data_IF_364069045815
#
_entry.id   IF_364069045815
#
_cell.length_a   1.000
_cell.length_b   1.000
_cell.length_c   1.000
_cell.angle_alpha   90.00
_cell.angle_beta   90.00
_cell.angle_gamma   90.00
#
_symmetry.space_group_name_H-M   'P 1'
#
loop_
_entity.id
_entity.type
_entity.pdbx_description
1 polymer ?
#
# COMPACT_ATOMS: atom_id res chain seq x y z
N UNK A 1 -12.24 11.08 2.24
CA UNK A 1 -11.22 10.05 1.94
C UNK A 1 -10.17 10.30 0.48
N UNK A 2 -9.12 10.10 0.72
CA UNK A 2 -8.27 10.83 -0.31
C UNK A 2 -8.18 9.55 -1.34
N UNK A 3 -7.83 10.01 -2.34
CA UNK A 3 -8.02 9.00 -3.70
C UNK A 3 -6.75 7.92 -3.68
N UNK A 4 -6.91 7.19 -4.34
CA UNK A 4 -6.09 6.06 -4.23
C UNK A 4 -5.30 6.05 -6.17
N UNK A 5 -4.07 6.57 -5.98
CA UNK A 5 -3.61 6.79 -7.32
C UNK A 5 -2.13 5.49 -7.70
N UNK A 6 -2.28 4.62 -8.63
CA UNK A 6 -1.83 3.40 -8.52
C UNK A 6 -0.94 4.61 -9.70
N UNK A 7 0.46 4.21 -9.75
CA UNK A 7 2.05 4.48 -10.59
C UNK A 7 2.25 3.57 -10.84
N UNK A 8 3.15 3.54 -12.54
CA UNK A 8 3.22 2.66 -12.93
C UNK A 8 2.45 1.57 -13.54
N UNK A 9 3.50 -0.27 -12.98
CA UNK A 9 2.33 -1.75 -12.80
C UNK A 9 1.62 -1.51 -11.26
N UNK A 10 1.70 -0.70 -10.40
CA UNK A 10 1.31 -1.26 -9.08
C UNK A 10 0.06 -1.69 -9.14
N UNK A 11 -0.87 -1.38 -9.87
CA UNK A 11 -2.19 -1.86 -9.88
C UNK A 11 -2.02 -3.53 -10.60
N UNK A 12 -1.48 -3.32 -11.81
CA UNK A 12 -1.75 -4.87 -11.98
C UNK A 12 -1.02 -5.83 -11.29
N UNK A 13 0.59 -5.42 -10.67
CA UNK A 13 1.00 -6.25 -9.59
C UNK A 13 0.43 -6.71 -8.45
N UNK A 14 -0.56 -6.04 -8.27
CA UNK A 14 -1.20 -5.71 -6.78
C UNK A 14 -2.25 -6.47 -7.28
N UNK A 15 -2.82 -6.95 -8.34
CA UNK A 15 -3.95 -7.72 -8.73
C UNK A 15 -3.05 -9.20 -9.25
N UNK A 16 -2.02 -8.88 -9.55
CA UNK A 16 -1.39 -10.61 -9.45
C UNK A 16 -1.31 -10.95 -7.84
N UNK A 17 -1.08 -10.83 -6.61
CA UNK A 17 -0.96 -11.11 -5.63
C UNK A 17 -2.46 -12.01 -5.57
N UNK A 18 -2.35 -13.05 -4.77
CA UNK A 18 -2.98 -14.11 -3.98
C UNK A 18 -4.22 -13.31 -3.58
N UNK A 19 -5.02 -14.02 -3.72
CA UNK A 19 -6.88 -13.64 -3.06
C UNK A 19 -6.70 -12.89 -1.63
N UNK A 20 -6.54 -13.88 -0.61
CA UNK A 20 -5.74 -13.47 0.50
C UNK A 20 -5.29 -12.14 0.79
N UNK A 21 -3.57 -11.93 -0.03
CA UNK A 21 -2.98 -11.27 0.29
C UNK A 21 -3.55 -9.59 -0.45
N UNK A 22 -4.40 -9.78 -1.36
CA UNK A 22 -5.14 -8.88 -2.42
C UNK A 22 -6.36 -8.06 -1.26
N UNK A 23 -7.11 -9.27 -0.76
CA UNK A 23 -7.97 -8.72 0.18
C UNK A 23 -7.46 -7.65 0.95
N UNK A 24 -6.27 -8.44 2.01
CA UNK A 24 -5.51 -7.50 2.96
C UNK A 24 -5.21 -6.06 2.56
N UNK A 25 -4.80 -5.99 1.62
CA UNK A 25 -3.83 -5.18 0.87
C UNK A 25 -5.26 -3.80 0.49
N UNK A 26 -6.19 -4.49 0.22
CA UNK A 26 -7.33 -3.33 0.12
C UNK A 26 -7.75 -2.98 1.08
N UNK A 27 -8.29 -3.42 1.97
CA UNK A 27 -8.34 -3.44 3.63
C UNK A 27 -7.10 -2.47 4.36
N UNK A 28 -6.10 -2.53 4.15
CA UNK A 28 -4.70 -1.37 4.49
C UNK A 28 -5.10 0.13 3.68
N UNK A 29 -4.66 -0.65 2.12
CA UNK A 29 -5.18 0.63 1.70
C UNK A 29 -6.37 1.48 1.96
N UNK A 30 -7.46 1.49 2.13
CA UNK A 30 -8.63 1.42 2.56
C UNK A 30 -8.44 2.81 3.83
N UNK A 31 -7.69 1.70 4.80
CA UNK A 31 -7.47 2.76 6.09
C UNK A 31 -6.57 4.41 5.96
N UNK A 32 -5.39 4.19 4.93
CA UNK A 32 -4.81 4.92 4.69
C UNK A 32 -5.46 5.98 4.18
N UNK A 33 -6.59 5.30 2.64
CA UNK A 33 -7.62 6.65 2.21
C UNK A 33 -8.32 7.36 3.35
N UNK A 34 -8.68 6.91 4.77
CA UNK A 34 -9.16 7.42 4.92
C UNK A 34 -8.60 8.39 6.67
N UNK A 35 -7.35 8.15 6.31
CA UNK A 35 -6.45 9.17 7.12
C UNK A 35 -5.81 8.16 8.59
N UNK A 36 -6.05 6.86 8.54
CA UNK A 36 -5.46 6.08 9.71
C UNK A 36 -4.03 5.30 9.18
N UNK A 37 -3.72 4.76 10.02
CA UNK A 37 -2.29 3.98 9.53
C UNK A 37 -2.71 2.15 9.53
N UNK A 38 -2.04 1.96 8.64
CA UNK A 38 -1.88 0.39 8.44
C UNK A 38 -1.92 -0.26 9.59
N UNK A 39 -1.90 -1.68 9.69
CA UNK A 39 -2.14 -2.37 10.99
C UNK A 39 -0.23 -2.80 11.03
N UNK A 40 0.51 -3.43 10.00
CA UNK A 40 1.76 -3.62 9.56
C UNK A 40 2.10 -2.77 8.79
N UNK A 41 3.12 -1.71 9.20
CA UNK A 41 4.00 -0.67 7.83
C UNK A 41 5.14 0.02 8.86
N UNK A 42 5.95 0.33 7.73
CA UNK A 42 7.15 0.81 8.31
C UNK A 42 7.88 2.49 7.35
N UNK A 43 8.54 3.04 7.73
CA UNK A 43 9.10 3.90 6.48
C UNK A 43 10.08 3.28 5.67
N UNK A 44 9.89 3.54 4.14
CA UNK A 44 11.36 3.04 3.41
C UNK A 44 12.18 4.64 2.81
N UNK A 45 12.31 5.36 3.78
CA UNK A 45 13.50 6.83 3.80
C UNK A 45 14.44 6.28 2.15
N UNK A 46 14.92 4.87 2.01
CA UNK A 46 15.91 4.26 1.02
C UNK A 46 14.95 4.27 -0.43
N UNK A 47 13.84 4.57 -0.31
CA UNK A 47 13.20 4.36 -1.50
C UNK A 47 12.66 5.76 -1.96
N UNK A 48 12.25 6.54 -0.89
CA UNK A 48 11.80 7.93 -1.13
C UNK A 48 11.87 8.59 0.17
N UNK A 49 11.49 9.66 0.25
CA UNK A 49 10.93 11.01 1.48
C UNK A 49 9.21 10.51 1.18
N UNK A 50 9.02 10.01 2.82
CA UNK A 50 7.69 10.02 2.63
C UNK A 50 6.91 8.36 2.40
N UNK A 51 7.73 7.85 1.90
CA UNK A 51 7.68 6.02 1.31
C UNK A 51 7.47 5.20 2.47
N UNK A 52 5.97 4.85 2.70
CA UNK A 52 5.85 4.05 3.49
C UNK A 52 5.42 2.40 2.74
N UNK A 53 5.75 1.65 3.39
CA UNK A 53 5.49 0.29 3.35
C UNK A 53 4.45 -0.57 4.34
N UNK A 54 3.18 -1.23 3.43
CA UNK A 54 2.47 -1.97 3.82
C UNK A 54 2.86 -3.41 3.72
N UNK A 55 3.03 -4.26 5.19
CA UNK A 55 3.50 -5.49 5.03
C UNK A 55 2.34 -6.28 5.49
N UNK A 56 2.70 -7.67 4.32
CA UNK A 56 1.29 -8.53 4.32
C UNK A 56 2.25 -10.04 4.47
N UNK A 57 1.25 -10.71 5.45
CA UNK A 57 1.74 -11.59 5.66
C UNK A 57 1.34 -12.99 5.36
N UNK A 58 1.21 -13.79 4.88
CA UNK A 58 -0.12 -15.50 5.06
C UNK A 58 0.76 -16.37 4.19
N UNK A 59 0.22 -17.24 4.34
CA UNK A 59 0.21 -18.97 3.86
C UNK A 59 1.60 -18.63 2.39
N UNK A 60 0.73 -17.92 1.79
CA UNK A 60 1.07 -17.65 0.54
C UNK A 60 2.62 -16.85 0.41
N UNK A 61 3.11 -16.13 1.29
CA UNK A 61 4.37 -15.64 1.78
C UNK A 61 3.82 -14.27 2.27
N UNK A 62 5.27 -13.36 1.74
CA UNK A 62 5.66 -12.01 1.45
C UNK A 62 4.65 -11.40 0.86
N UNK A 63 4.38 -10.11 1.42
CA UNK A 63 3.58 -9.38 0.16
C UNK A 63 4.02 -7.51 0.68
N UNK A 64 4.49 -6.63 -0.40
CA UNK A 64 4.49 -5.14 -0.25
C UNK A 64 3.61 -4.63 -0.99
N UNK A 65 2.79 -3.77 -0.15
CA UNK A 65 2.61 -2.28 -0.88
C UNK A 65 3.33 -0.90 -0.38
N UNK A 66 4.25 -0.53 -1.43
CA UNK A 66 4.84 1.08 -1.07
C UNK A 66 4.22 1.97 -1.55
N UNK A 67 4.00 3.08 -0.83
CA UNK A 67 2.84 3.94 -0.64
C UNK A 67 3.82 5.22 -0.29
N UNK A 68 2.85 6.56 -0.74
CA UNK A 68 2.99 8.26 -0.08
C UNK A 68 1.90 8.46 -0.11
N UNK A 69 1.55 8.86 1.41
CA UNK A 69 0.12 9.73 1.96
C UNK A 69 0.13 10.92 2.40
N UNK A 70 1.16 11.60 2.13
CA UNK A 70 1.65 12.79 2.88
C UNK A 70 1.46 13.66 1.68
N UNK A 71 1.00 13.29 0.47
CA UNK A 71 0.52 14.60 -0.75
C UNK A 71 -0.74 14.49 -0.69
N UNK A 72 -1.48 16.03 -0.51
CA UNK A 72 -2.63 16.62 -0.98
C UNK A 72 -3.61 14.79 -0.78
N UNK A 73 -4.46 15.31 -1.46
CA UNK A 73 -5.56 14.62 -1.72
C UNK A 73 -5.76 13.43 -2.14
N UNK A 74 -4.38 12.37 -2.08
CA UNK A 74 -4.14 11.40 -2.72
C UNK A 74 -3.45 10.04 -1.98
N UNK A 75 -3.11 9.40 -1.92
CA UNK A 75 -2.62 7.95 -1.81
C UNK A 75 -1.59 7.56 -3.43
N UNK A 76 -0.41 7.48 -3.12
CA UNK A 76 -0.14 6.77 -3.90
C UNK A 76 0.85 6.01 -4.08
N UNK A 77 0.26 4.69 -4.89
CA UNK A 77 0.76 3.37 -4.73
C UNK A 77 1.65 3.50 -5.68
N UNK A 78 3.10 2.98 -5.24
CA UNK A 78 4.31 3.01 -6.10
C UNK A 78 4.76 1.40 -7.05
#
# INVERSE_FOLDING_TARGET
MKRLEFLGDSLEQLREFPETARKEAGVQLHKVQQGFEPSDWKPMASVGQGVREIRIRDEAGAFRVLYIATIEDAVYVL
#
